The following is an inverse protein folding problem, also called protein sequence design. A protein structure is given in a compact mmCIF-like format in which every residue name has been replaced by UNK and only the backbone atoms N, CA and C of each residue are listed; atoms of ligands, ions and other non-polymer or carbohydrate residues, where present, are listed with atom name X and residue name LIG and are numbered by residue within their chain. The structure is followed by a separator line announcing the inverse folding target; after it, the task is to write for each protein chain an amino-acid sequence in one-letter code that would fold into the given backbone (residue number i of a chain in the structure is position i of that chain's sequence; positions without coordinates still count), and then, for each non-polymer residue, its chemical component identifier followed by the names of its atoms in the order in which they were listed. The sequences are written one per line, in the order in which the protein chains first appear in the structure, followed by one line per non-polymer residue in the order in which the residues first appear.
data_IF_954720910662
#
_entry.id   IF_954720910662
#
_cell.length_a   1.000
_cell.length_b   1.000
_cell.length_c   1.000
_cell.angle_alpha   90.00
_cell.angle_beta   90.00
_cell.angle_gamma   90.00
#
_symmetry.space_group_name_H-M   'P 1'
#
loop_
_entity.id
_entity.type
_entity.pdbx_description
1 polymer ?
#
# COMPACT_ATOMS: atom_id res chain seq x y z
N UNK A 1 -12.04 -16.09 35.56
CA UNK A 1 -10.57 -16.14 34.87
C UNK A 1 -10.82 -16.36 33.55
N UNK A 2 -10.04 -15.37 32.74
CA UNK A 2 -9.76 -14.93 31.47
C UNK A 2 -8.37 -15.21 31.21
N UNK A 3 -7.89 -16.73 30.69
CA UNK A 3 -6.90 -17.26 30.23
C UNK A 3 -7.08 -16.96 28.90
N UNK A 4 -6.71 -15.97 27.83
CA UNK A 4 -6.15 -16.49 26.40
C UNK A 4 -5.49 -14.90 25.88
N UNK A 5 -4.49 -14.84 26.47
CA UNK A 5 -3.17 -14.25 26.01
C UNK A 5 -2.75 -15.27 24.73
N UNK A 6 -3.13 -14.87 23.42
CA UNK A 6 -2.17 -15.30 22.37
C UNK A 6 -0.84 -14.74 22.99
N UNK A 7 0.28 -15.35 23.14
CA UNK A 7 1.58 -14.84 23.20
C UNK A 7 2.29 -14.51 21.82
N UNK A 8 2.86 -13.27 21.99
CA UNK A 8 2.91 -12.37 20.94
C UNK A 8 4.22 -13.50 20.29
N UNK A 9 4.41 -13.65 19.03
CA UNK A 9 4.83 -15.07 18.45
C UNK A 9 6.64 -14.70 18.85
N UNK A 10 6.86 -15.98 18.94
CA UNK A 10 8.29 -15.99 19.50
C UNK A 10 9.43 -15.21 18.12
N UNK A 11 11.18 -15.16 18.95
CA UNK A 11 11.50 -14.73 17.51
C UNK A 11 11.73 -15.35 16.77
N UNK A 12 11.32 -17.07 16.65
CA UNK A 12 11.33 -18.02 15.47
C UNK A 12 10.33 -17.87 14.66
N UNK A 13 9.23 -17.39 14.82
CA UNK A 13 7.71 -17.64 14.51
C UNK A 13 7.89 -16.25 13.43
N UNK A 14 8.77 -15.40 14.18
CA UNK A 14 8.78 -13.95 13.43
C UNK A 14 9.76 -14.14 12.30
N UNK A 15 10.78 -15.33 12.14
CA UNK A 15 11.58 -15.81 11.64
C UNK A 15 10.55 -16.72 10.13
N UNK A 16 9.90 -17.29 10.53
CA UNK A 16 8.64 -17.75 9.38
C UNK A 16 7.93 -16.78 8.67
N UNK A 17 7.78 -15.64 9.18
CA UNK A 17 6.93 -14.65 8.45
C UNK A 17 7.94 -13.48 7.51
N UNK A 18 9.74 -14.10 7.27
CA UNK A 18 10.15 -13.19 6.78
C UNK A 18 10.03 -13.45 4.97
N UNK A 19 9.28 -14.05 4.79
CA UNK A 19 9.39 -14.37 2.80
C UNK A 19 8.72 -13.12 2.51
N UNK A 20 7.68 -13.22 2.34
CA UNK A 20 6.40 -11.63 1.57
C UNK A 20 5.10 -11.14 2.40
N UNK A 21 4.90 -10.17 2.27
CA UNK A 21 4.17 -9.80 3.31
C UNK A 21 3.71 -8.10 3.02
N UNK A 22 2.63 -7.80 3.38
CA UNK A 22 1.88 -6.69 3.20
C UNK A 22 1.78 -5.81 4.66
N UNK A 23 2.68 -4.36 4.54
CA UNK A 23 2.71 -3.38 5.35
C UNK A 23 1.39 -2.40 5.08
N UNK A 24 1.21 -1.83 6.21
CA UNK A 24 0.42 -0.44 6.39
C UNK A 24 0.76 0.01 7.76
N UNK A 25 0.66 1.59 7.19
CA UNK A 25 1.47 2.56 8.20
C UNK A 25 0.40 3.47 8.69
N UNK A 26 -0.14 3.90 9.69
CA UNK A 26 -1.69 4.27 10.09
C UNK A 26 -1.86 4.97 11.32
N UNK A 27 -2.03 5.96 11.08
CA UNK A 27 -2.21 6.28 12.91
C UNK A 27 -3.86 7.63 12.34
N UNK A 28 -4.29 7.53 13.34
CA UNK A 28 -5.87 7.93 14.02
C UNK A 28 -6.66 6.50 13.56
N UNK A 29 -8.01 6.80 14.57
CA UNK A 29 -8.48 5.47 14.80
C UNK A 29 -9.50 5.53 12.82
N UNK A 30 -9.98 6.27 12.46
CA UNK A 30 -10.64 6.26 11.30
C UNK A 30 -9.73 5.82 9.96
N UNK A 31 -8.29 5.75 9.55
CA UNK A 31 -7.43 5.12 9.14
C UNK A 31 -6.90 3.67 9.34
N UNK A 32 -7.06 3.43 10.51
CA UNK A 32 -6.60 2.37 11.02
C UNK A 32 -7.68 1.42 11.01
N UNK A 33 -8.97 1.64 10.88
CA UNK A 33 -10.59 1.00 10.48
C UNK A 33 -10.21 0.48 9.05
N UNK A 34 -9.66 1.58 8.08
CA UNK A 34 -10.09 1.55 7.09
C UNK A 34 -8.96 0.58 6.39
N UNK A 35 -7.84 0.73 6.96
CA UNK A 35 -6.60 -0.10 7.06
C UNK A 35 -6.85 -1.74 6.92
N UNK A 36 -7.49 -1.81 8.40
CA UNK A 36 -7.92 -3.54 8.64
C UNK A 36 -9.00 -3.75 7.35
N UNK A 37 -10.15 -2.99 7.47
CA UNK A 37 -10.61 -3.29 5.96
C UNK A 37 -9.84 -3.58 4.59
N UNK A 38 -8.81 -2.98 4.50
CA UNK A 38 -7.96 -3.20 3.46
C UNK A 38 -6.71 -4.76 3.54
N UNK A 39 -6.84 -4.56 4.66
CA UNK A 39 -6.00 -6.21 5.20
C UNK A 39 -6.97 -7.42 4.91
N UNK A 40 -8.35 -7.22 5.03
CA UNK A 40 -8.89 -8.19 5.07
C UNK A 40 -9.75 -8.89 3.86
N UNK A 41 -9.41 -7.48 2.66
CA UNK A 41 -9.31 -8.14 1.01
C UNK A 41 -7.85 -8.45 0.83
N UNK A 42 -6.98 -8.07 1.42
CA UNK A 42 -5.35 -9.05 1.03
C UNK A 42 -5.27 -10.35 1.60
N UNK A 43 -5.82 -10.66 2.67
CA UNK A 43 -6.42 -12.07 3.37
C UNK A 43 -7.63 -12.52 2.69
N UNK A 44 -8.55 -11.93 1.80
CA UNK A 44 -9.61 -12.90 1.09
C UNK A 44 -8.81 -13.09 -0.19
N UNK A 45 -7.90 -12.25 -0.79
CA UNK A 45 -7.27 -12.39 -2.27
C UNK A 45 -6.03 -13.23 -2.28
N UNK A 46 -4.81 -13.10 -1.05
CA UNK A 46 -4.00 -13.48 -0.57
C UNK A 46 -3.64 -13.91 0.28
N UNK A 47 -4.30 -15.34 0.62
CA UNK A 47 -4.43 -15.50 2.16
C UNK A 47 -3.40 -16.07 3.10
N UNK A 48 -2.19 -16.06 2.02
CA UNK A 48 -0.46 -16.83 2.92
C UNK A 48 0.26 -15.43 3.00
N UNK A 49 -0.13 -14.05 2.35
CA UNK A 49 1.05 -12.84 2.60
C UNK A 49 1.09 -12.83 4.09
N UNK A 50 1.60 -12.43 4.79
CA UNK A 50 1.63 -12.26 6.20
C UNK A 50 1.35 -10.49 6.40
N UNK A 51 0.49 -10.21 7.11
CA UNK A 51 0.73 -8.66 6.98
C UNK A 51 0.99 -8.38 8.62
N UNK A 52 1.22 -7.25 8.42
CA UNK A 52 2.20 -6.12 9.36
C UNK A 52 1.38 -4.83 9.22
N UNK A 53 0.72 -4.27 10.80
CA UNK A 53 0.17 -3.18 10.61
C UNK A 53 1.16 -1.95 11.95
N UNK A 54 1.78 -1.30 11.79
CA UNK A 54 1.94 0.23 12.25
C UNK A 54 1.01 0.90 12.83
N UNK A 55 0.31 1.09 13.87
CA UNK A 55 -0.75 2.20 15.06
C UNK A 55 -0.40 3.21 15.68
N UNK A 56 -0.79 4.08 15.83
CA UNK A 56 -0.81 4.93 17.12
C UNK A 56 -1.34 4.17 18.35
N UNK A 57 -0.60 5.13 19.70
CA UNK A 57 -1.35 4.31 21.04
C UNK A 57 -2.90 4.60 20.93
N UNK A 58 -3.25 5.87 20.77
CA UNK A 58 -4.39 5.94 20.95
C UNK A 58 -5.64 5.06 20.15
N UNK A 59 -5.22 4.55 19.05
CA UNK A 59 -5.82 3.40 17.91
C UNK A 59 -5.68 2.06 18.17
N UNK A 60 -4.37 1.51 18.76
CA UNK A 60 -4.47 0.39 19.37
C UNK A 60 -5.39 -0.31 19.64
N UNK A 61 -6.16 -0.74 20.32
CA UNK A 61 -7.22 -1.08 20.65
C UNK A 61 -8.15 -1.56 19.62
N UNK A 62 -8.14 -1.10 18.91
CA UNK A 62 -9.22 -1.31 17.57
C UNK A 62 -8.22 -2.42 16.80
N UNK A 63 -7.36 -2.94 17.41
CA UNK A 63 -7.14 -4.24 16.61
C UNK A 63 -7.50 -5.61 17.73
N UNK A 64 -8.34 -6.03 17.00
CA UNK A 64 -8.89 -7.47 17.75
C UNK A 64 -7.91 -8.72 17.46
N UNK A 65 -7.96 -9.45 18.36
CA UNK A 65 -6.67 -10.63 18.59
C UNK A 65 -7.81 -11.49 17.40
N UNK A 66 -9.22 -11.74 17.30
CA UNK A 66 -9.75 -12.58 16.33
C UNK A 66 -9.97 -12.08 15.40
N UNK A 67 -9.33 -11.15 14.76
CA UNK A 67 -9.02 -10.38 13.34
C UNK A 67 -7.61 -11.20 12.49
N UNK A 68 -8.15 -12.42 11.38
CA UNK A 68 -7.36 -13.37 11.41
C UNK A 68 -6.56 -12.30 10.33
N UNK A 69 -7.05 -11.26 9.69
CA UNK A 69 -6.42 -10.22 8.74
C UNK A 69 -4.96 -9.71 8.98
N UNK A 70 -4.90 -9.85 10.35
CA UNK A 70 -3.47 -9.09 10.56
C UNK A 70 -2.65 -10.04 11.35
N UNK A 71 -1.24 -10.13 10.52
CA UNK A 71 -0.20 -11.40 11.43
C UNK A 71 0.44 -10.78 12.56
N UNK A 72 1.01 -9.16 12.67
CA UNK A 72 1.58 -8.34 13.92
C UNK A 72 1.78 -7.32 13.26
N UNK A 73 2.01 -6.29 14.98
CA UNK A 73 1.65 -5.16 14.35
C UNK A 73 2.58 -4.52 15.61
N UNK A 74 3.11 -3.11 15.08
CA UNK A 74 4.06 -2.26 16.03
C UNK A 74 2.83 -0.85 16.18
N UNK A 75 4.11 -0.66 17.02
CA UNK A 75 4.06 1.02 17.64
C UNK A 75 4.48 2.03 16.87
N UNK A 76 3.63 3.45 16.48
CA UNK A 76 3.94 4.65 16.14
C UNK A 76 4.40 5.36 17.52
N UNK A 77 5.92 5.28 17.71
CA UNK A 77 6.08 6.41 18.69
C UNK A 77 5.47 8.04 18.52
N UNK A 78 5.97 8.52 17.40
CA UNK A 78 5.61 9.85 17.01
C UNK A 78 4.92 10.30 15.62
N UNK A 79 3.63 9.75 15.74
CA UNK A 79 2.38 9.77 14.69
C UNK A 79 2.79 11.21 13.94
N UNK A 80 2.96 11.34 12.48
CA UNK A 80 2.34 12.59 11.95
C UNK A 80 2.11 11.80 10.46
N UNK A 81 1.04 12.81 9.93
CA UNK A 81 0.62 13.03 8.41
C UNK A 81 1.16 12.20 7.32
N UNK A 82 2.40 11.86 7.76
CA UNK A 82 3.61 10.87 6.48
C UNK A 82 4.72 9.95 7.45
N UNK A 83 3.67 9.43 8.14
CA UNK A 83 4.60 8.47 9.64
C UNK A 83 5.09 7.24 8.34
N UNK A 84 4.32 6.65 7.41
CA UNK A 84 5.21 6.02 6.38
C UNK A 84 6.91 6.41 6.09
N UNK A 85 7.18 7.59 5.96
CA UNK A 85 8.48 7.81 5.57
C UNK A 85 9.21 7.18 6.71
N UNK A 86 8.88 7.06 7.90
CA UNK A 86 9.57 6.69 9.43
C UNK A 86 10.01 5.37 9.28
N UNK A 87 9.10 4.37 8.72
CA UNK A 87 8.40 2.82 9.44
C UNK A 87 8.79 1.79 7.73
N UNK A 88 8.52 2.27 6.73
CA UNK A 88 8.96 1.61 5.50
C UNK A 88 10.38 0.59 6.09
N UNK A 89 11.56 1.00 6.11
CA UNK A 89 12.56 0.66 6.74
C UNK A 89 12.60 -0.57 7.76
N UNK A 90 11.29 -0.39 8.07
CA UNK A 90 11.49 -1.15 9.30
C UNK A 90 9.97 -2.76 9.36
N UNK A 91 9.96 -2.74 8.17
CA UNK A 91 9.21 -4.08 7.12
C UNK A 91 9.89 -5.00 8.53
N UNK A 92 8.91 -6.23 8.72
CA UNK A 92 9.49 -7.52 8.92
C UNK A 92 9.69 -8.42 7.85
N UNK A 93 9.84 -8.09 6.60
CA UNK A 93 9.30 -9.41 5.46
C UNK A 93 10.88 -8.12 4.43
N UNK A 94 10.97 -9.86 3.95
CA UNK A 94 12.10 -9.66 2.99
C UNK A 94 12.00 -9.05 1.56
N UNK A 95 10.73 -8.84 1.38
CA UNK A 95 10.18 -8.60 -0.06
C UNK A 95 8.93 -7.92 0.99
N UNK A 96 8.54 -6.73 0.52
CA UNK A 96 7.09 -5.81 1.11
C UNK A 96 6.65 -5.13 0.36
N UNK A 97 5.00 -5.59 0.02
CA UNK A 97 3.74 -4.77 -0.41
C UNK A 97 3.88 -3.41 0.97
N UNK A 98 3.76 -2.32 1.01
CA UNK A 98 3.32 -1.67 1.63
C UNK A 98 1.88 -0.57 0.51
N UNK A 99 0.35 -0.70 1.46
CA UNK A 99 -0.54 -0.14 1.15
C UNK A 99 -0.88 0.93 1.49
N UNK A 100 -1.09 2.02 1.61
CA UNK A 100 -2.06 3.18 1.83
C UNK A 100 -3.45 2.46 2.90
N UNK A 101 -4.11 2.90 3.62
CA UNK A 101 -5.34 2.35 4.25
C UNK A 101 -6.46 2.81 3.55
N UNK A 102 -6.56 3.37 2.25
CA UNK A 102 -7.65 3.52 1.23
C UNK A 102 -7.51 3.01 0.17
N UNK A 103 -6.87 1.68 0.16
CA UNK A 103 -6.55 0.17 -0.58
C UNK A 103 -7.78 -0.77 -0.11
N UNK A 104 -8.17 -0.96 -1.53
CA UNK A 104 -9.04 -2.60 -1.49
C UNK A 104 -8.72 -3.37 -2.45
N UNK A 105 -8.06 -4.71 -2.74
CA UNK A 105 -7.69 -5.44 -3.13
C UNK A 105 -9.01 -6.41 -3.96
N UNK A 106 -8.68 -6.36 -5.02
CA UNK A 106 -9.91 -7.35 -5.69
C UNK A 106 -9.33 -8.66 -6.37
N UNK A 107 -8.11 -8.92 -6.65
CA UNK A 107 -7.65 -9.93 -7.17
C UNK A 107 -6.33 -10.32 -6.39
N UNK A 108 -6.00 -11.80 -6.53
CA UNK A 108 -5.12 -12.26 -5.92
C UNK A 108 -3.43 -10.55 -6.60
N UNK A 109 -2.40 -10.39 -5.39
CA UNK A 109 -1.89 -9.22 -5.70
C UNK A 109 -0.31 -10.23 -5.62
N UNK A 110 -0.02 -11.13 -5.54
CA UNK A 110 1.36 -11.93 -5.67
C UNK A 110 2.48 -12.04 -6.90
N UNK A 111 2.04 -11.65 -7.84
CA UNK A 111 2.61 -11.24 -9.01
C UNK A 111 3.79 -9.72 -8.59
N UNK A 112 3.21 -9.02 -7.51
CA UNK A 112 4.05 -7.92 -7.38
C UNK A 112 5.34 -8.19 -6.83
N UNK A 113 5.69 -10.06 -6.02
CA UNK A 113 6.50 -9.49 -5.24
C UNK A 113 7.51 -10.25 -6.61
N UNK A 114 6.93 -11.04 -7.27
CA UNK A 114 7.70 -11.51 -8.23
C UNK A 114 8.72 -10.45 -9.21
N UNK A 115 8.24 -8.88 -9.09
CA UNK A 115 8.84 -8.05 -9.81
C UNK A 115 9.81 -7.99 -9.40
N UNK A 116 10.09 -8.78 -8.12
CA UNK A 116 11.25 -7.74 -6.94
C UNK A 116 12.75 -8.69 -7.31
N UNK A 117 12.08 -9.93 -8.34
CA UNK A 117 13.85 -10.77 -8.75
C UNK A 117 14.10 -10.32 -9.96
N UNK A 118 13.70 -9.09 -10.59
CA UNK A 118 14.28 -8.35 -11.26
C UNK A 118 14.23 -7.07 -11.32
N UNK A 119 13.72 -6.33 -9.91
CA UNK A 119 13.82 -5.02 -9.76
C UNK A 119 13.85 -4.65 -8.45
N UNK A 120 14.57 -3.70 -7.84
CA UNK A 120 14.65 -3.39 -6.51
C UNK A 120 13.33 -3.11 -5.78
N UNK A 121 12.70 -2.01 -6.50
CA UNK A 121 11.62 -1.08 -6.27
C UNK A 121 10.70 -1.20 -7.30
N UNK A 122 8.97 -1.34 -7.19
CA UNK A 122 8.03 -0.87 -8.02
C UNK A 122 6.81 -0.23 -7.12
N UNK A 123 6.91 0.71 -8.32
CA UNK A 123 5.62 1.86 -7.47
C UNK A 123 4.92 2.24 -9.02
N UNK A 124 3.20 2.90 -9.09
CA UNK A 124 2.49 3.13 -10.38
C UNK A 124 3.32 4.77 -9.88
N UNK A 125 2.54 5.45 -11.20
CA UNK A 125 2.78 7.18 -10.90
C UNK A 125 1.71 7.38 -10.74
N UNK A 126 1.90 8.60 -10.36
CA UNK A 126 0.64 9.65 -9.57
C UNK A 126 -0.52 9.87 -10.95
N UNK A 127 -1.59 9.91 -10.71
CA UNK A 127 -2.75 9.89 -11.24
C UNK A 127 -2.96 10.97 -12.12
N UNK A 128 -2.74 12.12 -11.15
CA UNK A 128 -3.33 14.13 -12.08
C UNK A 128 -1.50 14.21 -12.04
N UNK A 129 -0.96 13.77 -13.22
CA UNK A 129 0.53 14.02 -14.25
C UNK A 129 1.00 15.12 -13.75
N UNK A 130 -0.21 15.71 -14.62
CA UNK A 130 -0.26 17.74 -14.76
C UNK A 130 -1.05 18.53 -13.92
N UNK A 131 -0.95 17.93 -12.91
CA UNK A 131 -1.46 18.67 -12.10
C UNK A 131 -0.09 19.98 -11.04
N UNK A 132 -0.83 21.32 -10.75
CA UNK A 132 0.33 22.11 -10.23
C UNK A 132 0.86 21.53 -9.03
N UNK A 133 0.32 20.75 -8.32
CA UNK A 133 0.75 20.18 -6.58
C UNK A 133 1.61 18.72 -7.19
N UNK A 134 1.35 17.91 -8.22
CA UNK A 134 2.24 17.08 -8.93
C UNK A 134 3.37 17.69 -9.70
N UNK A 135 3.23 18.78 -10.33
CA UNK A 135 5.03 19.13 -11.13
C UNK A 135 5.31 20.33 -9.99
N UNK A 136 5.31 20.51 -8.57
CA UNK A 136 5.77 20.96 -7.76
C UNK A 136 7.22 20.14 -7.85
N UNK A 137 8.01 21.02 -8.27
CA UNK A 137 9.95 20.83 -8.04
C UNK A 137 10.81 20.94 -6.74
N UNK A 138 11.36 19.48 -6.63
CA UNK A 138 12.45 20.50 -5.36
C UNK A 138 13.64 20.34 -5.69
N UNK A 139 14.37 20.37 -6.22
CA UNK A 139 15.80 20.87 -6.76
C UNK A 139 15.65 20.80 -8.53
N UNK A 140 15.35 19.80 -8.71
CA UNK A 140 15.80 19.55 -10.26
C UNK A 140 14.51 19.68 -11.68
N UNK A 141 14.81 19.95 -12.17
CA UNK A 141 13.81 20.03 -13.50
C UNK A 141 13.59 18.69 -14.22
N UNK A 142 13.02 17.76 -13.48
CA UNK A 142 13.05 16.45 -14.07
C UNK A 142 11.83 16.22 -15.24
N UNK A 143 12.43 15.26 -16.40
CA UNK A 143 11.63 15.30 -17.22
C UNK A 143 10.06 14.89 -17.57
N UNK A 144 9.48 15.68 -17.86
CA UNK A 144 7.40 14.71 -17.66
C UNK A 144 7.45 13.65 -18.13
N UNK A 145 8.27 12.60 -18.89
CA UNK A 145 8.31 11.38 -19.16
C UNK A 145 8.66 10.62 -17.78
N UNK A 146 9.51 11.17 -16.54
CA UNK A 146 9.53 10.84 -15.60
C UNK A 146 8.69 11.62 -14.90
N UNK A 147 7.13 11.40 -14.35
CA UNK A 147 6.29 11.33 -13.68
C UNK A 147 6.48 11.19 -12.08
N UNK A 148 6.02 12.42 -11.28
CA UNK A 148 5.44 12.07 -9.80
C UNK A 148 5.28 10.69 -9.62
N UNK A 149 5.30 9.48 -8.85
CA UNK A 149 5.36 8.44 -7.85
C UNK A 149 4.32 8.51 -7.27
N UNK A 150 2.83 7.46 -7.04
CA UNK A 150 2.54 7.49 -6.41
C UNK A 150 3.05 6.51 -5.31
N UNK A 151 3.02 7.60 -3.92
CA UNK A 151 3.46 7.02 -2.57
C UNK A 151 2.80 5.59 -1.92
N UNK A 152 1.52 5.37 -2.25
CA UNK A 152 0.30 4.38 -1.56
C UNK A 152 0.30 3.24 -1.91
N UNK A 153 0.90 2.56 -2.97
CA UNK A 153 1.23 0.95 -3.26
C UNK A 153 2.79 1.35 -3.49
N UNK A 154 3.60 0.70 -2.89
CA UNK A 154 5.15 0.28 -2.85
C UNK A 154 5.70 -0.54 -2.74
N UNK A 155 6.11 -1.69 -3.53
CA UNK A 155 6.78 -3.19 -3.57
C UNK A 155 8.21 -2.57 -4.01
N UNK A 156 9.01 -3.61 -2.66
CA UNK A 156 10.37 -3.30 -2.21
C UNK A 156 11.04 -4.26 -1.62
N UNK A 157 12.37 -4.84 -2.42
CA UNK A 157 12.87 -5.70 -1.27
C UNK A 157 13.92 -5.08 -0.09
N UNK A 158 14.62 -5.85 1.39
CA UNK A 158 14.80 -5.56 2.61
C UNK A 158 16.49 -5.11 1.73
N UNK A 159 16.65 -4.93 0.77
CA UNK A 159 18.25 -5.04 0.52
C UNK A 159 18.82 -3.38 1.03
N UNK A 160 20.41 -3.48 1.39
CA UNK A 160 20.70 -2.27 1.37
C UNK A 160 20.59 -1.38 0.84
N UNK A 161 20.87 -0.96 0.01
CA UNK A 161 20.35 0.08 -1.34
C UNK A 161 19.07 0.45 -1.80
N UNK A 162 18.20 -0.66 -1.37
CA UNK A 162 16.81 0.25 -0.93
C UNK A 162 16.73 0.84 0.16
N UNK A 163 17.29 0.32 1.28
CA UNK A 163 17.20 0.99 2.93
C UNK A 163 17.33 2.23 2.92
N UNK A 164 18.92 2.26 2.45
CA UNK A 164 19.69 3.91 1.81
C UNK A 164 19.09 4.41 1.59
N UNK A 165 18.05 4.52 0.15
CA UNK A 165 17.23 4.71 -0.66
C UNK A 165 15.95 5.39 0.29
N UNK A 166 15.54 4.54 1.06
CA UNK A 166 14.44 4.80 2.24
C UNK A 166 14.76 5.81 2.73
N UNK A 167 15.98 5.61 3.75
CA UNK A 167 16.25 6.93 4.78
C UNK A 167 16.54 8.11 4.44
N UNK A 168 17.51 7.79 3.00
CA UNK A 168 17.65 9.54 2.08
C UNK A 168 16.40 10.28 1.71
N UNK A 169 15.39 9.02 1.22
CA UNK A 169 13.59 9.91 1.14
C UNK A 169 13.00 10.41 2.89
N UNK A 170 13.36 9.95 3.31
CA UNK A 170 13.12 10.02 4.86
C UNK A 170 13.42 11.42 5.36
N UNK A 171 15.39 11.33 5.20
CA UNK A 171 15.84 12.57 5.35
C UNK A 171 15.00 14.25 4.55
N UNK A 172 15.26 13.39 3.15
CA UNK A 172 14.80 14.37 2.24
C UNK A 172 13.18 14.97 2.77
N UNK A 173 12.49 14.20 3.15
CA UNK A 173 11.10 14.42 3.80
C UNK A 173 11.35 15.64 4.88
N UNK A 174 11.67 15.31 5.78
CA UNK A 174 12.01 16.14 7.15
C UNK A 174 12.73 17.83 6.82
N UNK A 175 13.25 17.19 6.07
CA UNK A 175 14.10 18.66 5.27
C UNK A 175 13.70 20.09 4.70
N UNK A 176 12.55 19.37 4.21
CA UNK A 176 11.80 19.79 3.32
C UNK A 176 10.35 20.57 3.71
N UNK A 177 10.02 21.37 3.49
CA UNK A 177 8.18 22.46 3.82
C UNK A 177 6.87 21.63 3.28
N UNK A 178 7.38 20.22 2.16
CA UNK A 178 6.55 19.48 1.12
C UNK A 178 5.24 18.62 2.31
N UNK A 179 4.08 19.29 2.24
CA UNK A 179 2.92 18.63 2.46
C UNK A 179 3.10 16.96 1.76
N UNK A 180 4.00 16.83 0.46
CA UNK A 180 3.57 15.61 0.00
C UNK A 180 4.90 15.05 0.28
N UNK A 181 5.50 13.84 0.38
CA UNK A 181 6.22 12.84 0.42
C UNK A 181 6.60 12.80 -1.44
N UNK A 182 5.91 12.34 -2.06
CA UNK A 182 6.38 12.54 -3.59
C UNK A 182 6.79 13.12 -4.06
N UNK A 183 7.24 14.58 -3.65
CA UNK A 183 8.24 15.63 -4.28
C UNK A 183 9.22 15.17 -4.23
N UNK A 184 10.11 14.74 -3.10
CA UNK A 184 11.10 14.54 -2.78
C UNK A 184 11.30 13.26 -3.56
N UNK A 185 10.62 12.46 -3.39
CA UNK A 185 10.44 10.87 -3.91
C UNK A 185 11.14 10.70 -5.30
N UNK A 186 10.40 11.57 -6.08
CA UNK A 186 10.70 11.45 -7.60
C UNK A 186 12.31 12.14 -8.14
N UNK A 187 12.70 12.94 -7.42
CA UNK A 187 13.79 13.20 -7.53
C UNK A 187 15.42 11.98 -6.92
N UNK A 188 14.91 11.46 -6.17
CA UNK A 188 15.62 10.52 -5.43
C UNK A 188 15.66 8.79 -6.21
N UNK A 189 14.35 9.04 -7.17
CA UNK A 189 14.25 8.06 -7.99
C UNK A 189 14.78 8.30 -9.31
N UNK A 190 14.79 9.25 -9.86
CA UNK A 190 15.56 10.09 -10.84
C UNK A 190 17.13 9.84 -10.52
N UNK A 191 17.75 10.06 -9.53
CA UNK A 191 19.14 10.25 -9.28
C UNK A 191 19.56 9.11 -8.84
N UNK A 192 18.84 8.06 -8.17
CA UNK A 192 19.59 6.94 -7.52
C UNK A 192 19.24 5.80 -8.83
N UNK A 193 20.13 4.75 -8.30
CA UNK A 193 20.51 3.56 -9.06
C UNK A 193 19.45 2.55 -9.09
N UNK A 194 19.12 2.13 -8.49
CA UNK A 194 17.37 1.23 -8.10
C UNK A 194 16.91 1.16 -9.59
N UNK A 195 16.98 -0.25 -9.79
CA UNK A 195 15.92 -0.76 -10.80
C UNK A 195 14.42 -0.38 -10.42
N UNK A 196 13.81 0.62 -11.07
CA UNK A 196 12.24 0.60 -10.45
C UNK A 196 11.77 0.29 -11.90
N UNK A 197 10.82 -0.58 -11.20
CA UNK A 197 9.56 -1.55 -11.83
C UNK A 197 8.93 -0.54 -12.26
N UNK A 198 7.88 0.17 -13.20
CA UNK A 198 6.83 0.91 -13.37
C UNK A 198 5.51 0.21 -13.48
N UNK A 199 4.62 0.33 -12.08
CA UNK A 199 3.31 -0.52 -11.94
C UNK A 199 2.27 -0.21 -12.98
N UNK A 200 1.05 -1.11 -13.70
CA UNK A 200 -0.02 -0.31 -14.55
C UNK A 200 -0.71 0.04 -14.13
N UNK A 201 -1.96 1.22 -14.51
CA UNK A 201 -2.92 1.31 -13.31
C UNK A 201 -3.28 0.79 -12.16
N UNK A 202 -3.84 -0.63 -12.74
CA UNK A 202 -4.57 -1.51 -12.36
C UNK A 202 -4.07 -1.93 -10.72
N UNK A 203 -2.65 -1.69 -10.58
CA UNK A 203 -2.51 -2.02 -9.65
C UNK A 203 -2.26 -1.00 -8.63
N UNK A 204 -3.16 0.32 -9.25
CA UNK A 204 -3.04 1.54 -7.96
C UNK A 204 -4.15 2.16 -9.11
N UNK A 205 -5.39 1.97 -8.59
CA UNK A 205 -6.35 2.68 -9.41
C UNK A 205 -6.80 3.53 -8.55
N UNK A 206 -6.62 4.97 -9.09
CA UNK A 206 -6.54 6.25 -8.82
C UNK A 206 -8.08 7.25 -8.94
N UNK A 207 -8.61 6.85 -10.59
CA UNK A 207 -9.80 7.20 -10.64
C UNK A 207 -10.98 6.28 -11.03
N UNK A 208 -12.07 6.62 -10.46
CA UNK A 208 -13.48 5.31 -10.70
C UNK A 208 -14.01 5.58 -12.52
N UNK A 209 -13.07 6.64 -12.93
CA UNK A 209 -13.41 6.53 -14.69
C UNK A 209 -12.78 5.39 -15.35
N UNK A 210 -11.96 4.51 -14.79
CA UNK A 210 -11.17 3.84 -15.68
C UNK A 210 -11.98 2.14 -15.30
N UNK A 211 -12.72 2.50 -14.04
CA UNK A 211 -14.11 1.13 -13.94
C UNK A 211 -14.99 0.84 -14.82
N UNK A 212 -15.25 2.02 -15.44
CA UNK A 212 -16.48 2.52 -16.38
C UNK A 212 -15.81 1.85 -18.02
N UNK A 213 -14.62 2.61 -18.44
CA UNK A 213 -14.21 2.09 -19.71
C UNK A 213 -13.49 1.35 -19.54
N UNK A 214 -13.11 0.40 -18.91
CA UNK A 214 -11.87 -0.85 -19.45
C UNK A 214 -12.80 -1.85 -18.82
N UNK A 215 -13.07 -2.72 -20.53
CA UNK A 215 -13.38 -3.87 -20.49
C UNK A 215 -12.50 -5.00 -19.82
N UNK A 216 -12.98 -6.21 -19.70
CA UNK A 216 -12.39 -7.50 -19.51
C UNK A 216 -10.80 -8.26 -20.27
N UNK A 217 -10.65 -7.30 -21.45
CA UNK A 217 -10.01 -7.55 -22.34
C UNK A 217 -8.59 -6.51 -22.50
N UNK A 218 -8.87 -5.33 -22.08
CA UNK A 218 -8.23 -4.46 -21.48
C UNK A 218 -7.30 -4.17 -20.58
N UNK A 219 -7.69 -4.11 -19.43
CA UNK A 219 -7.62 -4.49 -17.92
C UNK A 219 -8.37 -4.67 -16.68
N UNK A 220 -7.49 -5.31 -15.21
CA UNK A 220 -8.53 -5.83 -14.73
C UNK A 220 -8.11 -4.88 -13.45
N UNK A 221 -9.12 -4.22 -12.66
CA UNK A 221 -8.39 -3.68 -11.31
C UNK A 221 -7.53 -4.71 -11.00
N UNK A 222 -6.83 -4.46 -9.92
CA UNK A 222 -6.02 -5.28 -8.76
C UNK A 222 -6.54 -4.42 -7.36
N UNK A 223 -5.73 -3.38 -7.60
CA UNK A 223 -5.76 -2.44 -6.37
C UNK A 223 -6.52 -1.46 -6.17
N UNK A 224 -7.83 -0.90 -6.05
CA UNK A 224 -8.69 0.07 -5.51
C UNK A 224 -7.99 1.24 -4.95
N UNK A 225 -8.02 1.96 -5.03
CA UNK A 225 -6.92 3.08 -4.09
C UNK A 225 -8.26 4.38 -4.19
N UNK A 226 -8.97 4.77 -3.46
CA UNK A 226 -10.09 5.30 -3.27
C UNK A 226 -10.13 6.09 -1.69
N UNK A 227 -10.03 7.62 -1.45
CA UNK A 227 -10.06 8.15 -0.61
C UNK A 227 -11.84 7.94 0.19
N UNK A 228 -12.74 7.59 -0.15
CA UNK A 228 -14.00 7.28 0.30
C UNK A 228 -14.16 5.99 1.13
N UNK A 229 -12.75 4.74 1.22
CA UNK A 229 -12.30 3.79 1.71
C UNK A 229 -12.00 4.33 3.39
N UNK A 230 -11.86 5.89 3.04
CA UNK A 230 -11.57 5.99 4.68
C UNK A 230 -13.26 5.99 5.80
N UNK A 231 -13.70 6.71 4.60
CA UNK A 231 -15.05 6.81 5.15
C UNK A 231 -15.92 5.80 5.36
N UNK A 232 -15.80 4.82 5.50
CA UNK A 232 -16.35 3.70 5.94
C UNK A 232 -17.72 3.55 7.00
N UNK A 233 -18.25 4.91 7.78
CA UNK A 233 -19.45 4.92 7.43
C UNK A 233 -20.66 5.30 6.88
N UNK A 234 -20.11 5.79 5.55
CA UNK A 234 -21.32 7.06 4.75
C UNK A 234 -21.57 5.61 3.70
N UNK A 235 -20.52 4.47 3.40
CA UNK A 235 -20.75 3.62 2.46
C UNK A 235 -21.59 2.46 2.43
N UNK A 236 -22.60 2.30 3.72
CA UNK A 236 -23.51 1.48 3.95
C UNK A 236 -24.31 2.12 3.58
N UNK A 237 -24.56 3.61 3.78
CA UNK A 237 -26.00 4.21 3.66
C UNK A 237 -26.21 4.51 2.23
N UNK A 238 -25.38 4.65 1.18
CA UNK A 238 -25.45 5.37 -0.01
C UNK A 238 -25.89 4.57 -0.91
N UNK A 239 -26.17 2.86 -1.34
CA UNK A 239 -25.84 2.03 -2.15
C UNK A 239 -24.76 2.24 -3.05
N UNK A 240 -23.66 3.31 -2.99
CA UNK A 240 -22.65 3.30 -3.97
C UNK A 240 -21.19 2.35 -3.93
N UNK A 241 -21.32 1.33 -3.33
CA UNK A 241 -20.61 0.12 -2.01
C UNK A 241 -21.19 -0.86 -2.93
N UNK A 242 -22.50 -0.91 -3.33
CA UNK A 242 -22.92 -2.50 -3.64
C UNK A 242 -22.83 -2.19 -5.72
N UNK A 243 -22.77 -1.09 -5.64
CA UNK A 243 -22.91 -0.96 -7.88
C UNK A 243 -21.80 -1.35 -8.04
N UNK A 244 -20.64 -0.70 -7.09
CA UNK A 244 -19.23 -0.77 -7.23
C UNK A 244 -18.75 -2.03 -7.28
N UNK A 245 -19.47 -2.94 -6.38
CA UNK A 245 -19.08 -4.58 -6.20
C UNK A 245 -19.76 -4.97 -7.29
N UNK A 246 -20.97 -4.93 -7.42
CA UNK A 246 -21.53 -5.53 -8.75
C UNK A 246 -20.61 -5.61 -10.23
N UNK A 247 -20.41 -3.93 -10.41
CA UNK A 247 -19.58 -3.55 -11.30
C UNK A 247 -18.34 -4.52 -11.41
N UNK A 248 -17.28 -4.49 -10.11
CA UNK A 248 -16.41 -5.33 -10.15
C UNK A 248 -16.62 -6.64 -10.73
N UNK A 249 -17.66 -7.25 -10.06
CA UNK A 249 -18.15 -8.62 -10.39
C UNK A 249 -18.14 -8.89 -11.45
N UNK A 250 -18.95 -8.07 -12.44
CA UNK A 250 -19.29 -8.26 -13.81
C UNK A 250 -17.73 -8.04 -14.84
N UNK A 251 -16.93 -7.27 -14.45
CA UNK A 251 -15.06 -7.20 -14.96
C UNK A 251 -14.78 -8.89 -14.26
N UNK A 252 -14.97 -9.05 -13.52
CA UNK A 252 -14.23 -10.63 -12.84
C UNK A 252 -14.45 -11.52 -14.07
N UNK A 253 -13.78 -12.27 -14.67
CA UNK A 253 -13.84 -13.72 -15.64
C UNK A 253 -14.96 -14.63 -14.86
N UNK A 254 -16.27 -15.29 -15.57
CA UNK A 254 -16.61 -16.15 -15.03
C UNK A 254 -15.62 -17.21 -15.23
N UNK A 255 -15.20 -18.21 -14.50
CA UNK A 255 -14.20 -19.40 -14.20
C UNK A 255 -14.39 -19.83 -15.57
N UNK A 256 -13.49 -19.94 -16.35
CA UNK A 256 -12.90 -20.39 -17.44
C UNK A 256 -12.86 -22.30 -17.23
N UNK A 257 -13.64 -22.93 -18.16
CA UNK A 257 -13.91 -24.10 -17.53
C UNK A 257 -12.42 -24.69 -17.70
N UNK A 258 -11.94 -25.07 -16.54
CA UNK A 258 -10.77 -26.32 -16.40
C UNK A 258 -10.56 -27.05 -17.74
N UNK A 259 -9.91 -27.00 -18.37
CA UNK A 259 -9.37 -27.76 -19.50
C UNK A 259 -8.76 -28.80 -18.98
#
# INVERSE_FOLDING_TARGET
MINSRRSFPSSDEIHSLRGRGVLYIVSGQHYVKAAIQSAKSVRKHSPHLGVHIYVDKESLQLLNDNDDSISSFGLIHSPHYRSKVDYLTKTPFERTLYLDSDTRICTPIDDLFDLLDRFDIALAHAHYRYHPKTMTMWKTDIPQCFPQFNGGVIVYRSTTEVFEFLESWRRAFHETSFEKDQVTLRELLWFGNLRIATLPPEYNLRSHKYLKIWDRFEAQPKILHFREFHEVETLHTTGLFGSLLQHLRSLMPLRLPRK
#
